data_IF_411164547619
#
_entry.id   IF_411164547619
#
_cell.length_a   1.000
_cell.length_b   1.000
_cell.length_c   1.000
_cell.angle_alpha   90.00
_cell.angle_beta   90.00
_cell.angle_gamma   90.00
#
_symmetry.space_group_name_H-M   'P 1'
#
loop_
_entity.id
_entity.type
_entity.pdbx_description
1 polymer ?
#
# COMPACT_ATOMS: atom_id res chain seq x y z
N UNK A 1 -22.33 11.27 7.14
CA UNK A 1 -23.44 10.42 6.17
C UNK A 1 -23.51 9.12 6.37
N UNK A 2 -24.97 8.91 6.16
CA UNK A 2 -25.15 7.33 6.00
C UNK A 2 -24.71 7.16 4.49
N UNK A 3 -24.14 6.39 4.36
CA UNK A 3 -23.77 5.68 3.19
C UNK A 3 -25.09 4.86 2.74
N UNK A 4 -25.42 5.49 1.23
CA UNK A 4 -26.66 5.07 0.73
C UNK A 4 -26.76 3.87 0.21
N UNK A 5 -25.42 2.77 -0.20
CA UNK A 5 -25.31 1.73 -0.88
C UNK A 5 -25.59 0.63 0.47
N UNK A 6 -25.96 -0.79 -0.54
CA UNK A 6 -25.76 -2.22 0.55
C UNK A 6 -24.61 -2.27 1.48
N UNK A 7 -24.48 -2.34 2.44
CA UNK A 7 -23.44 -2.78 2.96
C UNK A 7 -23.14 -3.66 3.09
N UNK A 8 -22.05 -4.74 2.74
CA UNK A 8 -21.41 -5.92 3.05
C UNK A 8 -20.67 -6.33 3.99
N UNK A 9 -21.11 -7.10 5.53
CA UNK A 9 -20.31 -7.58 6.35
C UNK A 9 -19.45 -9.01 6.01
N UNK A 10 -18.65 -8.80 6.29
CA UNK A 10 -17.18 -9.35 5.80
C UNK A 10 -15.89 -9.88 6.83
N UNK A 11 -16.00 -10.80 7.12
CA UNK A 11 -14.96 -11.54 8.37
C UNK A 11 -13.37 -10.69 8.14
N UNK A 12 -12.60 -10.64 7.27
CA UNK A 12 -11.66 -10.53 6.79
C UNK A 12 -11.64 -10.06 4.79
N UNK A 13 -10.63 -9.57 4.46
CA UNK A 13 -10.13 -9.08 3.47
C UNK A 13 -8.59 -8.78 3.16
N UNK A 14 -8.73 -9.08 1.98
CA UNK A 14 -6.79 -9.24 1.22
C UNK A 14 -7.24 -7.74 0.49
N UNK A 15 -6.54 -6.71 0.27
CA UNK A 15 -6.57 -5.70 -0.91
C UNK A 15 -5.13 -5.53 -1.15
N UNK A 16 -4.76 -5.53 -2.11
CA UNK A 16 -3.47 -4.94 -2.78
C UNK A 16 -3.13 -3.97 -3.46
N UNK A 17 -2.69 -3.41 -3.50
CA UNK A 17 -2.39 -1.97 -4.41
C UNK A 17 -1.33 -2.05 -5.23
N UNK A 18 -1.03 -1.85 -6.66
CA UNK A 18 -0.17 -2.38 -7.24
C UNK A 18 0.36 -0.86 -8.25
N UNK A 19 1.19 -0.53 -8.54
CA UNK A 19 1.75 0.24 -9.38
C UNK A 19 2.90 0.49 -10.19
N UNK A 20 3.43 1.03 -10.54
CA UNK A 20 4.89 1.49 -10.64
C UNK A 20 6.14 1.75 -9.59
N UNK A 21 7.07 0.98 -9.27
CA UNK A 21 8.24 1.33 -8.54
C UNK A 21 8.15 3.16 -8.68
N UNK A 22 7.90 3.90 -7.36
CA UNK A 22 7.90 5.26 -7.35
C UNK A 22 6.44 5.67 -7.21
N UNK A 23 5.18 4.98 -7.28
CA UNK A 23 4.19 5.41 -7.74
C UNK A 23 3.63 5.13 -6.36
N UNK A 24 4.57 4.79 -5.07
CA UNK A 24 4.05 5.31 -3.83
C UNK A 24 2.80 3.88 -3.33
N UNK A 25 3.07 2.79 -3.83
CA UNK A 25 2.30 1.44 -3.31
C UNK A 25 2.38 1.37 -1.77
N UNK A 26 3.79 1.44 -1.56
CA UNK A 26 4.06 1.21 -0.15
C UNK A 26 3.35 2.02 0.85
N UNK A 27 3.85 3.17 0.16
CA UNK A 27 3.16 4.46 1.60
C UNK A 27 1.60 4.06 2.19
N UNK A 28 0.76 4.03 0.32
CA UNK A 28 -0.35 3.70 -0.21
C UNK A 28 -1.47 2.57 1.36
N UNK A 29 -0.63 1.43 0.78
CA UNK A 29 -0.41 0.28 2.02
C UNK A 29 -0.20 0.17 3.17
N UNK A 30 0.70 1.19 3.65
CA UNK A 30 0.74 1.49 4.84
C UNK A 30 -0.27 2.32 5.48
N UNK A 31 -0.34 3.20 5.20
CA UNK A 31 -1.57 4.24 5.58
C UNK A 31 -2.94 3.28 5.56
N UNK A 32 -2.81 2.32 4.89
CA UNK A 32 -4.22 1.91 4.74
C UNK A 32 -4.28 0.47 5.83
N UNK A 33 -3.26 0.22 5.92
CA UNK A 33 -2.85 -0.82 7.37
C UNK A 33 -2.75 -0.26 9.19
N UNK A 34 -2.35 1.60 9.14
CA UNK A 34 -1.78 1.82 10.12
C UNK A 34 -3.82 2.12 10.15
N UNK A 35 -4.54 3.07 9.73
CA UNK A 35 -5.62 2.86 10.12
C UNK A 35 -6.71 1.65 10.44
N UNK A 36 -6.51 0.69 9.48
CA UNK A 36 -7.46 -0.19 9.66
C UNK A 36 -6.74 -1.10 11.61
N UNK A 37 -5.42 -1.02 11.64
CA UNK A 37 -4.84 -1.12 13.28
C UNK A 37 -6.00 -0.70 13.95
N UNK A 38 -5.91 1.35 13.60
CA UNK A 38 -6.02 2.02 14.92
C UNK A 38 -8.06 1.88 14.80
N UNK A 39 -8.85 1.40 13.94
CA UNK A 39 -10.02 1.04 13.92
C UNK A 39 -10.53 -0.02 14.78
N UNK A 40 -9.39 -1.01 15.06
CA UNK A 40 -9.32 -2.03 15.72
C UNK A 40 -9.34 -3.25 14.70
N UNK A 41 -8.38 -3.54 13.84
CA UNK A 41 -8.62 -4.81 13.13
C UNK A 41 -7.72 -5.26 13.18
N UNK A 42 -6.99 -6.95 13.31
CA UNK A 42 -6.15 -7.69 13.31
C UNK A 42 -5.57 -7.52 11.77
N UNK A 43 -4.42 -7.02 11.37
CA UNK A 43 -3.51 -7.06 9.84
C UNK A 43 -1.97 -7.49 10.02
N UNK A 44 -2.08 -8.49 8.45
CA UNK A 44 -0.97 -8.79 7.90
C UNK A 44 -0.51 -8.54 7.25
N UNK A 45 0.73 -7.51 7.25
CA UNK A 45 1.43 -6.81 5.26
C UNK A 45 2.34 -7.68 5.15
N UNK A 46 2.71 -7.86 3.12
CA UNK A 46 3.15 -8.00 2.59
C UNK A 46 3.54 -6.95 1.46
N UNK A 47 5.06 -5.88 1.65
CA UNK A 47 5.50 -5.37 0.57
C UNK A 47 6.12 -6.02 -0.19
N UNK A 48 5.71 -5.63 -1.53
CA UNK A 48 6.38 -6.40 -2.91
C UNK A 48 7.22 -5.60 -3.62
N UNK A 49 8.06 -5.84 -3.95
CA UNK A 49 9.48 -5.27 -4.81
C UNK A 49 10.29 -5.69 -6.03
N UNK A 50 10.15 -5.12 -6.73
CA UNK A 50 10.61 -5.43 -7.85
C UNK A 50 12.27 -6.01 -8.03
N UNK A 51 12.90 -6.52 -8.33
CA UNK A 51 13.97 -6.99 -8.28
C UNK A 51 15.11 -5.96 -9.30
N UNK A 52 14.40 -5.17 -9.89
CA UNK A 52 15.15 -4.16 -10.87
C UNK A 52 14.58 -3.04 -9.93
N UNK A 53 15.67 -2.22 -9.59
CA UNK A 53 15.94 -0.90 -9.42
C UNK A 53 15.64 0.19 -10.19
N UNK A 54 15.20 -0.02 -10.96
CA UNK A 54 15.23 0.76 -12.27
C UNK A 54 14.51 0.37 -13.58
N UNK A 55 13.78 -0.24 -13.66
CA UNK A 55 12.91 -0.54 -14.20
C UNK A 55 12.05 0.28 -15.39
N UNK A 56 12.24 -0.26 -16.56
CA UNK A 56 11.42 1.46 -17.73
C UNK A 56 9.97 1.09 -16.97
N UNK A 57 9.19 2.65 -16.14
CA UNK A 57 8.23 2.81 -16.38
C UNK A 57 6.75 2.31 -17.25
N UNK A 58 6.55 1.54 -16.49
CA UNK A 58 4.85 0.70 -17.45
C UNK A 58 5.44 -0.35 -17.76
N UNK A 59 6.31 -1.34 -17.35
CA UNK A 59 6.95 -2.27 -17.65
C UNK A 59 6.73 -3.81 -16.48
N UNK A 60 6.18 -4.68 -16.59
CA UNK A 60 5.64 -5.67 -15.64
C UNK A 60 7.10 -5.95 -14.41
N UNK A 61 9.05 -5.68 -15.05
CA UNK A 61 9.52 -5.50 -14.23
C UNK A 61 9.66 -5.21 -13.07
N UNK A 62 8.85 -3.90 -13.49
CA UNK A 62 9.10 -2.88 -12.67
C UNK A 62 7.62 -2.50 -11.63
N UNK A 63 6.74 -3.28 -11.63
CA UNK A 63 5.40 -3.13 -10.66
C UNK A 63 6.04 -3.77 -9.07
N UNK A 64 5.58 -2.59 -8.33
CA UNK A 64 5.90 -2.66 -6.99
C UNK A 64 4.37 -3.13 -6.42
N UNK A 65 4.34 -4.01 -5.37
CA UNK A 65 3.23 -3.70 -4.71
C UNK A 65 2.71 -4.20 -3.47
N UNK A 66 1.34 -3.34 -2.78
CA UNK A 66 1.34 -3.86 -1.09
C UNK A 66 0.32 -4.50 -1.03
N UNK A 67 0.46 -5.54 -0.25
CA UNK A 67 -0.75 -6.09 0.41
C UNK A 67 -1.14 -6.24 1.66
N UNK A 68 -2.48 -6.18 1.81
CA UNK A 68 -2.50 -6.12 3.25
C UNK A 68 -3.85 -7.28 3.85
N UNK A 69 -3.63 -7.96 4.59
CA UNK A 69 -4.67 -8.84 4.77
C UNK A 69 -5.71 -8.26 6.17
N UNK A 70 -6.53 -7.95 6.04
CA UNK A 70 -6.93 -7.31 8.02
C UNK A 70 -8.31 -8.12 8.05
N UNK A 71 -9.01 -8.12 9.20
CA UNK A 71 -10.23 -8.71 9.71
C UNK A 71 -10.20 -8.53 10.91
N UNK A 72 -11.78 -9.11 11.68
CA UNK A 72 -11.86 -9.28 13.01
C UNK A 72 -11.46 -10.46 13.30
N UNK A 73 -10.64 -11.53 12.63
CA UNK A 73 -10.18 -12.83 13.18
C UNK A 73 -8.79 -12.55 13.69
N UNK A 74 -8.16 -13.34 13.73
CA UNK A 74 -6.50 -13.81 13.90
C UNK A 74 -5.66 -13.31 12.21
N UNK A 75 -5.11 -12.58 11.88
CA UNK A 75 -4.61 -12.68 10.91
C UNK A 75 -2.97 -12.84 10.91
N UNK A 76 -2.38 -14.35 10.28
CA UNK A 76 -1.18 -14.89 10.47
C UNK A 76 -0.71 -14.54 9.21
N UNK A 77 -1.43 -14.51 8.17
CA UNK A 77 -0.55 -14.76 7.20
C UNK A 77 -1.28 -12.97 5.83
N UNK A 78 -0.50 -12.62 4.80
CA UNK A 78 -0.68 -11.61 3.97
C UNK A 78 -1.92 -12.10 3.15
N UNK A 79 -2.45 -13.52 3.59
CA UNK A 79 -3.09 -13.92 2.21
C UNK A 79 -3.07 -14.34 0.70
N UNK A 80 -2.85 -15.49 0.59
CA UNK A 80 -2.71 -16.22 -1.18
C UNK A 80 -3.83 -15.07 -2.22
N UNK A 81 -4.83 -15.07 -2.28
CA UNK A 81 -5.23 -13.99 -3.11
C UNK A 81 -6.28 -12.83 -3.30
N UNK A 82 -6.24 -11.55 -3.37
CA UNK A 82 -6.58 -10.43 -3.04
C UNK A 82 -8.35 -10.22 -3.46
N UNK A 83 -9.28 -9.49 -2.41
CA UNK A 83 -10.28 -9.81 -2.27
C UNK A 83 -10.47 -8.44 -3.43
N UNK A 84 -9.84 -7.55 -3.52
CA UNK A 84 -9.86 -6.30 -4.11
C UNK A 84 -8.63 -5.98 -4.60
N UNK A 85 -8.13 -6.06 -5.88
CA UNK A 85 -6.96 -4.88 -6.46
C UNK A 85 -7.09 -3.57 -7.02
N UNK A 86 -5.97 -3.01 -6.61
CA UNK A 86 -5.82 -1.48 -6.96
C UNK A 86 -4.49 -1.85 -7.92
N UNK A 87 -5.18 -1.26 -9.30
CA UNK A 87 -3.62 -1.39 -10.09
C UNK A 87 -3.85 -0.17 -11.27
N UNK A 88 -2.65 0.55 -10.60
CA UNK A 88 -2.43 2.18 -11.66
C UNK A 88 -2.32 2.06 -12.34
N UNK A 89 -2.12 1.57 -13.40
CA UNK A 89 -1.43 0.96 -14.62
C UNK A 89 -1.73 -0.26 -15.52
N UNK A 90 -1.31 -0.95 -16.63
CA UNK A 90 -1.83 -2.11 -17.17
C UNK A 90 -0.52 -2.67 -16.96
N UNK A 91 0.58 -2.60 -16.64
CA UNK A 91 1.87 -3.16 -16.07
C UNK A 91 1.24 -4.19 -15.31
N UNK A 92 0.94 -3.06 -13.63
CA UNK A 92 0.22 -3.36 -12.34
C UNK A 92 -0.80 -4.90 -12.42
N UNK A 93 -1.94 -4.20 -13.46
CA UNK A 93 -2.61 -5.23 -13.99
C UNK A 93 -2.44 -6.19 -14.47
N UNK A 94 -1.34 -6.27 -15.52
CA UNK A 94 -0.96 -7.85 -16.12
C UNK A 94 -0.12 -8.46 -15.02
N UNK A 95 0.61 -7.83 -13.99
CA UNK A 95 1.40 -8.60 -12.96
C UNK A 95 0.58 -9.33 -11.86
N UNK A 96 -0.67 -9.07 -12.02
CA UNK A 96 -1.53 -9.49 -10.34
C UNK A 96 -2.74 -9.49 -10.70
N UNK A 97 -3.34 -9.08 -11.54
CA UNK A 97 -4.68 -10.25 -12.20
C UNK A 97 -5.25 -11.99 -11.78
N UNK A 98 -3.69 -12.47 -12.24
CA UNK A 98 -3.76 -14.00 -11.63
C UNK A 98 -3.95 -14.24 -10.10
N UNK A 99 -3.74 -12.96 -9.23
CA UNK A 99 -4.22 -13.47 -7.77
C UNK A 99 -5.20 -12.52 -7.10
N UNK A 100 -5.92 -12.48 -7.99
CA UNK A 100 -7.32 -11.85 -7.50
C UNK A 100 -8.81 -13.04 -7.67
N UNK A 101 -8.94 -12.86 -6.51
CA UNK A 101 -10.41 -14.03 -6.28
C UNK A 101 -11.48 -13.99 -7.20
N UNK A 102 -11.84 -14.48 -8.24
CA UNK A 102 -13.15 -14.81 -8.59
C UNK A 102 -13.97 -14.08 -8.03
N UNK A 103 -14.73 -13.05 -8.84
CA UNK A 103 -15.60 -11.90 -8.43
C UNK A 103 -15.15 -10.84 -8.07
N UNK A 104 -13.28 -10.96 -7.51
CA UNK A 104 -13.14 -10.03 -6.66
C UNK A 104 -13.48 -8.34 -7.74
N UNK A 105 -13.35 -7.84 -7.05
CA UNK A 105 -13.46 -5.61 -7.38
C UNK A 105 -11.79 -5.69 -7.92
N UNK A 106 -12.07 -4.82 -8.79
CA UNK A 106 -10.47 -4.26 -9.41
C UNK A 106 -10.89 -2.64 -9.59
N UNK A 107 -9.97 -1.73 -8.87
CA UNK A 107 -9.93 -1.17 -9.58
C UNK A 107 -8.94 0.20 -9.90
N UNK A 108 -9.00 0.33 -11.34
CA UNK A 108 -8.45 0.95 -12.38
C UNK A 108 -7.60 2.38 -12.85
N UNK A 109 -7.11 2.70 -12.75
CA UNK A 109 -6.96 4.27 -13.54
C UNK A 109 -7.22 4.05 -14.96
N UNK A 110 -7.78 4.31 -15.19
CA UNK A 110 -8.43 3.92 -17.11
C UNK A 110 -7.56 5.10 -17.67
N UNK A 111 -7.22 6.51 -16.88
CA UNK A 111 -6.22 7.19 -17.75
C UNK A 111 -4.81 6.44 -18.05
N UNK A 112 -4.35 5.43 -17.30
CA UNK A 112 -3.45 4.85 -17.84
C UNK A 112 -3.20 3.84 -19.01
N UNK A 113 -4.32 3.25 -19.23
CA UNK A 113 -4.71 2.34 -20.06
C UNK A 113 -4.68 3.01 -21.86
N UNK A 114 -3.45 3.43 -22.37
CA UNK A 114 -3.16 3.87 -23.23
C UNK A 114 -2.59 2.80 -24.66
N UNK A 115 -2.66 3.00 -25.40
CA UNK A 115 -2.07 1.90 -26.25
C UNK A 115 -0.52 2.37 -26.02
N UNK A 116 0.07 2.91 -25.90
CA UNK A 116 1.69 3.37 -25.55
C UNK A 116 2.08 2.58 -24.55
N UNK A 117 1.22 2.69 -23.24
CA UNK A 117 0.88 1.70 -21.71
C UNK A 117 1.03 0.01 -22.06
N UNK A 118 -0.05 0.01 -22.89
CA UNK A 118 -0.50 -1.44 -23.17
C UNK A 118 0.55 -2.09 -24.04
N UNK A 119 1.71 -1.58 -24.96
CA UNK A 119 2.49 -1.72 -25.72
C UNK A 119 3.36 -2.31 -24.62
N UNK A 120 4.05 -1.19 -23.82
CA UNK A 120 4.90 -1.32 -22.63
C UNK A 120 4.98 -2.73 -21.39
N UNK A 121 3.55 -2.55 -21.46
CA UNK A 121 3.16 -3.95 -20.00
C UNK A 121 2.96 -5.44 -21.10
N UNK A 122 3.83 -5.50 -22.73
CA UNK A 122 3.48 -6.55 -23.29
C UNK A 122 2.20 -6.76 -23.80
N UNK A 123 1.18 -6.04 -24.01
CA UNK A 123 0.03 -6.22 -24.46
C UNK A 123 0.02 -6.28 -26.08
N UNK A 124 -0.66 -7.27 -26.90
CA UNK A 124 -1.38 -7.13 -28.10
C UNK A 124 -2.41 -6.56 -28.19
N UNK A 125 -3.36 -6.65 -27.08
CA UNK A 125 -4.97 -5.93 -27.30
C UNK A 125 -5.17 -5.21 -26.16
N UNK A 126 -6.13 -4.33 -26.46
CA UNK A 126 -6.69 -3.86 -24.88
C UNK A 126 -7.14 -5.14 -24.14
N UNK A 127 -6.81 -5.06 -22.95
CA UNK A 127 -7.28 -6.12 -22.03
C UNK A 127 -8.82 -6.11 -21.54
N UNK A 128 -8.79 -4.26 -21.36
CA UNK A 128 -10.62 -4.45 -21.17
C UNK A 128 -11.60 -4.54 -21.97
N UNK A 129 -11.54 -4.77 -23.08
CA UNK A 129 -12.05 -4.79 -24.50
C UNK A 129 -12.07 -6.40 -24.73
N UNK A 130 -11.06 -6.95 -24.57
CA UNK A 130 -11.61 -8.30 -24.89
C UNK A 130 -12.16 -8.95 -23.38
N UNK A 131 -13.40 -9.79 -24.44
CA UNK A 131 -14.66 -10.15 -23.44
C UNK A 131 -13.92 -11.46 -22.43
N UNK A 132 -12.76 -11.66 -22.02
CA UNK A 132 -12.55 -12.89 -21.05
C UNK A 132 -11.92 -12.13 -19.78
N UNK A 133 -12.44 -10.90 -19.25
CA UNK A 133 -12.03 -10.78 -17.84
C UNK A 133 -12.83 -11.69 -16.59
N UNK A 134 -13.85 -12.54 -17.11
CA UNK A 134 -14.69 -13.58 -16.43
C UNK A 134 -15.42 -12.65 -15.47
N UNK A 135 -15.58 -13.05 -14.41
CA UNK A 135 -16.41 -12.23 -13.18
C UNK A 135 -16.03 -11.66 -12.23
N UNK A 136 -14.97 -10.73 -12.93
CA UNK A 136 -14.48 -9.31 -12.18
C UNK A 136 -15.10 -8.16 -11.86
N UNK A 137 -15.26 -7.97 -10.85
CA UNK A 137 -16.06 -6.39 -11.01
C UNK A 137 -14.93 -5.36 -10.73
N UNK A 138 -14.78 -4.80 -12.32
CA UNK A 138 -14.34 -3.32 -12.58
C UNK A 138 -14.29 -2.16 -12.94
N UNK A 139 -13.58 -1.25 -12.14
CA UNK A 139 -14.02 -0.01 -11.51
C UNK A 139 -12.85 0.94 -12.32
N UNK A 140 -13.48 1.59 -13.83
CA UNK A 140 -12.76 2.17 -14.65
C UNK A 140 -12.59 4.11 -13.61
N UNK A 141 -12.03 4.27 -12.69
CA UNK A 141 -11.81 5.27 -12.50
C UNK A 141 -10.86 6.22 -12.78
N UNK A 142 -11.17 7.53 -13.38
CA UNK A 142 -9.93 8.59 -13.99
C UNK A 142 -9.17 8.74 -13.15
N UNK A 143 -8.33 8.23 -12.80
CA UNK A 143 -7.72 8.62 -11.25
C UNK A 143 -6.96 9.78 -11.44
N UNK A 144 -6.02 9.37 -12.76
CA UNK A 144 -5.24 11.04 -13.09
C UNK A 144 -5.41 12.16 -13.48
N UNK A 145 -7.12 12.01 -14.37
CA UNK A 145 -7.43 12.89 -14.08
C UNK A 145 -7.85 14.05 -13.12
N UNK A 146 -9.07 12.95 -12.56
CA UNK A 146 -9.38 13.83 -11.14
C UNK A 146 -8.67 14.19 -9.88
N UNK A 147 -7.14 13.38 -10.13
CA UNK A 147 -6.40 13.79 -9.21
C UNK A 147 -5.64 15.12 -9.76
N UNK A 148 -5.43 15.57 -11.28
CA UNK A 148 -5.34 16.76 -11.50
C UNK A 148 -6.03 17.89 -11.29
N UNK A 149 -7.75 17.11 -11.27
CA UNK A 149 -8.67 18.41 -11.34
C UNK A 149 -8.70 18.58 -9.67
N UNK A 150 -8.45 17.89 -8.78
CA UNK A 150 -8.32 18.12 -7.50
C UNK A 150 -7.28 19.46 -6.54
N UNK A 151 -6.07 19.25 -7.60
CA UNK A 151 -4.96 20.19 -7.44
C UNK A 151 -4.76 21.30 -8.22
N UNK A 152 -5.73 21.52 -9.08
CA UNK A 152 -5.61 22.59 -9.96
C UNK A 152 -5.01 24.06 -9.36
N UNK A 153 -5.68 24.45 -8.65
CA UNK A 153 -5.77 25.59 -7.81
C UNK A 153 -4.48 25.93 -7.06
N UNK A 154 -3.48 24.65 -6.80
CA UNK A 154 -2.51 25.08 -5.74
C UNK A 154 -1.00 25.26 -6.65
N UNK A 155 -1.72 25.49 -8.00
CA UNK A 155 0.02 25.92 -9.06
C UNK A 155 1.19 25.01 -8.80
N UNK A 156 0.70 23.17 -8.16
CA UNK A 156 1.79 22.71 -8.48
C UNK A 156 2.37 22.12 -9.72
N UNK A 157 3.55 21.59 -9.97
CA UNK A 157 4.15 21.42 -11.40
C UNK A 157 3.54 20.17 -11.52
N UNK A 158 3.53 19.29 -12.88
CA UNK A 158 3.12 17.96 -13.26
C UNK A 158 3.68 16.77 -12.51
N UNK A 159 4.73 16.88 -12.08
CA UNK A 159 5.18 15.63 -11.34
C UNK A 159 4.79 15.69 -9.97
N UNK A 160 4.76 16.92 -9.32
CA UNK A 160 3.95 16.82 -8.09
C UNK A 160 2.76 16.42 -7.93
N UNK A 161 1.70 16.73 -8.79
CA UNK A 161 0.44 16.09 -9.13
C UNK A 161 0.12 14.73 -9.02
N UNK A 162 0.97 14.44 -9.86
CA UNK A 162 1.34 13.05 -10.53
C UNK A 162 1.53 11.87 -9.18
N UNK A 163 2.10 12.74 -8.62
CA UNK A 163 3.07 11.78 -7.63
C UNK A 163 1.90 11.44 -5.99
N UNK A 164 0.73 12.51 -6.02
CA UNK A 164 -0.40 12.15 -5.29
C UNK A 164 -1.70 11.45 -5.83
N UNK A 165 -1.50 10.98 -6.73
CA UNK A 165 -2.42 9.74 -7.72
C UNK A 165 -2.33 8.55 -6.63
N UNK A 166 -1.52 8.24 -5.85
CA UNK A 166 -2.03 6.89 -4.99
C UNK A 166 -2.89 7.35 -3.87
N UNK A 167 -2.93 8.95 -3.56
CA UNK A 167 -4.21 9.31 -2.07
C UNK A 167 -5.25 9.14 -2.93
N UNK A 168 -5.61 9.38 -4.00
CA UNK A 168 -6.71 8.94 -5.17
C UNK A 168 -7.52 7.51 -4.41
N UNK A 169 -6.27 7.01 -4.98
CA UNK A 169 -7.08 4.97 -4.72
C UNK A 169 -6.88 4.84 -3.65
N UNK A 170 -6.34 5.73 -2.62
CA UNK A 170 -6.31 5.42 -0.91
C UNK A 170 -7.69 5.88 -0.44
N UNK A 171 -8.55 7.10 -0.77
CA UNK A 171 -9.01 7.24 -0.53
C UNK A 171 -10.70 6.73 -1.03
N UNK A 172 -10.74 5.96 -2.29
CA UNK A 172 -11.96 5.39 -2.96
C UNK A 172 -11.35 3.75 -1.79
N UNK A 173 -10.31 3.14 -1.35
CA UNK A 173 -10.32 1.86 -0.50
C UNK A 173 -10.74 2.28 1.14
N UNK A 174 -10.74 4.05 1.47
CA UNK A 174 -10.82 4.24 2.40
C UNK A 174 -12.37 4.36 2.62
N UNK A 175 -13.13 5.01 1.73
CA UNK A 175 -14.59 4.83 1.32
C UNK A 175 -14.98 3.19 1.66
N UNK A 176 -14.72 2.37 0.79
CA UNK A 176 -14.94 0.92 0.24
C UNK A 176 -15.10 0.15 1.69
N UNK A 177 -13.96 0.61 2.53
CA UNK A 177 -13.69 -0.09 3.70
C UNK A 177 -14.34 0.36 5.34
N UNK A 178 -15.00 1.55 5.01
CA UNK A 178 -15.66 2.48 6.15
C UNK A 178 -14.14 3.02 7.01
N UNK A 179 -13.53 3.48 6.61
CA UNK A 179 -12.14 3.60 7.39
C UNK A 179 -12.08 5.62 7.55
N UNK A 180 -11.71 5.68 8.26
CA UNK A 180 -11.26 7.16 9.10
C UNK A 180 -10.45 8.30 8.07
N UNK A 181 -10.27 8.92 7.79
CA UNK A 181 -9.59 9.63 6.98
C UNK A 181 -8.37 10.63 7.86
N UNK A 182 -8.70 10.73 9.10
CA UNK A 182 -8.29 11.86 10.02
C UNK A 182 -6.72 11.54 10.43
N UNK A 183 -6.68 9.73 10.04
CA UNK A 183 -5.39 9.43 10.89
C UNK A 183 -4.30 9.79 9.48
N UNK A 184 -4.83 9.69 8.65
CA UNK A 184 -3.82 9.80 6.88
C UNK A 184 -3.33 11.51 7.10
N UNK A 185 -4.84 12.08 6.94
CA UNK A 185 -4.14 13.61 7.33
C UNK A 185 -3.52 14.31 8.22
N UNK A 186 -3.22 13.49 9.54
CA UNK A 186 -2.51 14.19 10.36
C UNK A 186 -1.03 13.32 10.16
N UNK A 187 -0.81 12.53 9.62
CA UNK A 187 0.24 12.06 8.74
C UNK A 187 1.10 12.83 7.93
N UNK A 188 -0.03 13.50 7.08
CA UNK A 188 0.47 14.16 5.76
C UNK A 188 0.90 15.40 6.31
N UNK A 189 0.52 16.43 7.63
CA UNK A 189 0.98 17.17 7.88
C UNK A 189 2.28 16.98 8.79
N UNK A 190 2.25 15.87 9.43
CA UNK A 190 3.64 15.59 9.63
C UNK A 190 4.83 15.58 9.03
N UNK A 191 4.28 14.57 8.25
CA UNK A 191 5.81 14.05 7.03
C UNK A 191 5.89 15.45 5.77
N UNK A 192 4.65 16.36 5.60
CA UNK A 192 4.97 17.11 4.75
C UNK A 192 4.62 18.42 5.35
N UNK A 193 5.03 18.74 6.61
CA UNK A 193 5.33 20.34 7.08
C UNK A 193 6.28 20.92 6.93
N UNK A 194 7.10 20.05 6.12
CA UNK A 194 7.59 21.53 5.41
C UNK A 194 7.92 22.01 4.22
N UNK A 195 6.85 21.09 3.72
CA UNK A 195 6.41 21.35 2.32
C UNK A 195 4.54 21.43 2.48
N UNK A 196 4.19 22.62 2.72
CA UNK A 196 2.33 22.60 3.13
C UNK A 196 1.65 22.92 1.67
N UNK A 197 2.15 22.96 0.79
CA UNK A 197 1.32 22.75 -0.65
C UNK A 197 1.61 21.20 -1.14
N UNK A 198 2.41 20.79 -0.47
CA UNK A 198 2.50 19.02 -0.82
C UNK A 198 1.66 18.16 0.12
N UNK A 199 1.33 18.63 1.28
CA UNK A 199 0.50 18.48 2.07
C UNK A 199 -0.96 18.61 2.25
N UNK A 200 -1.13 19.94 1.53
CA UNK A 200 -2.36 19.82 1.01
C UNK A 200 -2.64 19.29 0.09
N UNK A 201 -2.07 19.38 -1.17
CA UNK A 201 -2.51 18.52 -2.61
C UNK A 201 -2.74 16.76 -2.09
N UNK A 202 -1.94 16.03 -0.89
CA UNK A 202 -2.28 15.20 -0.88
C UNK A 202 -3.56 14.92 -0.07
N UNK A 203 -3.81 15.79 0.67
CA UNK A 203 -5.25 15.82 1.56
C UNK A 203 -6.23 15.95 0.34
N UNK A 204 -5.93 17.17 -0.74
CA UNK A 204 -7.33 16.84 -1.20
C UNK A 204 -7.22 16.08 -2.41
N UNK A 205 -6.48 15.22 -2.83
CA UNK A 205 -7.02 14.04 -3.42
C UNK A 205 -7.22 13.13 -3.07
N UNK A 206 -7.08 12.87 -1.52
CA UNK A 206 -7.18 11.62 -0.58
C UNK A 206 -8.67 11.63 -0.95
N UNK A 207 -9.15 13.42 -0.26
CA UNK A 207 -10.63 13.70 -0.41
C UNK A 207 -11.28 13.26 -1.46
N UNK A 208 -11.02 13.45 -3.02
CA UNK A 208 -11.41 13.61 -3.88
C UNK A 208 -11.69 12.15 -4.44
N UNK A 209 -10.66 11.08 -3.71
CA UNK A 209 -10.62 9.88 -4.25
C UNK A 209 -11.85 9.45 -3.52
N UNK A 210 -12.06 9.72 -2.02
CA UNK A 210 -13.03 9.11 -0.86
C UNK A 210 -14.32 9.64 -1.92
N UNK A 211 -14.55 10.73 -2.16
CA UNK A 211 -15.76 11.44 -2.79
C UNK A 211 -16.27 11.05 -3.83
N UNK A 212 -15.60 10.67 -4.88
CA UNK A 212 -15.97 9.83 -5.91
C UNK A 212 -16.08 8.78 -5.80
N UNK A 213 -15.99 7.92 -5.10
CA UNK A 213 -16.43 6.43 -4.26
C UNK A 213 -17.73 6.67 -4.14
N UNK A 214 -17.86 7.86 -2.99
CA UNK A 214 -19.25 7.45 -2.57
C UNK A 214 -20.14 7.92 -4.00
N UNK A 215 -19.66 8.19 -4.69
CA UNK A 215 -20.34 9.37 -6.21
C UNK A 215 -20.75 7.89 -7.51
N UNK A 216 -19.91 7.60 -7.28
CA UNK A 216 -20.19 6.75 -8.05
C UNK A 216 -21.25 5.25 -8.53
N UNK A 217 -21.44 4.98 -6.97
CA UNK A 217 -22.66 4.09 -6.77
C UNK A 217 -22.37 2.54 -7.35
N UNK A 218 -20.99 2.01 -7.80
CA UNK A 218 -20.37 0.96 -8.48
C UNK A 218 -19.68 0.19 -7.54
N UNK A 219 -19.26 0.85 -6.08
CA UNK A 219 -18.75 0.01 -5.40
C UNK A 219 -19.80 -0.30 -4.26
N UNK A 220 -19.83 -1.42 -3.80
CA UNK A 220 -20.66 -2.39 -2.41
C UNK A 220 -19.81 -1.63 -1.55
N UNK A 221 -20.13 -1.02 -0.34
CA UNK A 221 -19.24 -0.87 0.90
C UNK A 221 -18.80 -1.96 1.34
N UNK A 222 -18.11 -2.34 1.93
CA UNK A 222 -17.77 -3.28 2.79
C UNK A 222 -17.78 -2.93 4.49
N UNK A 223 -17.98 -3.69 5.02
CA UNK A 223 -17.62 -4.00 6.70
C UNK A 223 -17.52 -4.95 7.12
N UNK A 224 -16.00 -4.38 7.90
CA UNK A 224 -15.07 -5.44 8.83
C UNK A 224 -15.22 -4.94 10.26
N UNK A 225 -15.50 -5.94 10.89
CA UNK A 225 -15.72 -5.67 12.33
C UNK A 225 -14.63 -5.64 13.23
N UNK A 226 -14.35 -5.07 14.44
CA UNK A 226 -13.44 -5.17 15.38
C UNK A 226 -12.81 -6.19 15.32
N UNK A 227 -10.92 -7.14 15.54
CA UNK A 227 -10.84 -7.85 16.19
C UNK A 227 -10.65 -7.74 17.31
N UNK A 228 -11.10 -9.49 18.35
CA UNK A 228 -11.11 -9.65 19.46
C UNK A 228 -9.36 -9.49 20.19
N UNK A 229 -8.92 -7.93 20.08
CA UNK A 229 -7.78 -7.78 20.61
C UNK A 229 -7.37 -7.49 22.32
N UNK A 230 -6.59 -8.38 22.54
CA UNK A 230 -6.24 -7.74 24.36
C UNK A 230 -5.68 -6.56 24.49
N UNK A 231 -6.34 -6.14 25.74
CA UNK A 231 -5.96 -4.38 26.12
C UNK A 231 -4.08 -4.38 26.43
N UNK A 232 -3.70 -3.17 25.42
CA UNK A 232 -1.95 -3.41 25.43
C UNK A 232 -1.43 -2.25 24.28
N UNK A 233 -0.43 -2.16 24.85
CA UNK A 233 0.37 -1.37 23.78
C UNK A 233 0.98 -1.98 22.90
N UNK A 234 0.54 -1.95 21.41
CA UNK A 234 0.73 -2.67 20.36
C UNK A 234 1.59 -1.90 19.60
N UNK A 235 2.82 -2.20 18.60
CA UNK A 235 3.45 -1.61 17.83
C UNK A 235 3.67 -2.38 16.58
N UNK A 236 3.68 -2.00 15.64
CA UNK A 236 3.64 -2.26 14.21
C UNK A 236 5.42 -2.61 13.95
N UNK A 237 5.95 -3.72 13.68
CA UNK A 237 7.34 -4.31 13.29
C UNK A 237 7.29 -5.33 12.13
N UNK A 238 8.62 -5.43 11.79
CA UNK A 238 8.54 -6.23 10.46
C UNK A 238 9.52 -7.78 11.12
N UNK A 239 9.97 -8.59 9.84
CA UNK A 239 10.68 -9.65 10.73
C UNK A 239 12.22 -9.06 11.23
N UNK A 240 12.68 -8.15 10.31
CA UNK A 240 14.21 -7.63 10.56
C UNK A 240 14.12 -6.77 11.66
N UNK A 241 13.23 -6.24 12.15
CA UNK A 241 13.22 -5.37 13.36
C UNK A 241 13.26 -6.49 14.63
N UNK A 242 11.93 -7.00 14.62
CA UNK A 242 11.90 -8.13 15.58
C UNK A 242 13.22 -9.08 15.78
N UNK A 243 13.69 -9.17 14.61
CA UNK A 243 15.06 -10.00 14.72
C UNK A 243 16.22 -9.10 15.51
N UNK A 244 16.60 -8.14 15.42
CA UNK A 244 17.65 -7.22 15.78
C UNK A 244 17.22 -6.80 17.07
N UNK A 245 15.89 -6.62 17.49
CA UNK A 245 15.05 -6.83 18.87
C UNK A 245 15.64 -7.81 19.68
N UNK A 246 14.97 -8.82 19.16
CA UNK A 246 15.40 -10.14 20.10
C UNK A 246 16.66 -10.14 20.45
N UNK A 247 17.85 -10.20 19.30
CA UNK A 247 19.29 -9.60 19.68
C UNK A 247 19.64 -8.87 20.58
N UNK A 248 19.41 -7.99 20.71
CA UNK A 248 19.28 -6.74 21.45
C UNK A 248 19.15 -7.56 22.78
N UNK A 249 17.77 -7.70 23.01
CA UNK A 249 17.34 -8.29 24.21
C UNK A 249 17.50 -9.87 24.97
N UNK A 250 18.33 -10.39 23.99
CA UNK A 250 19.46 -11.98 24.45
C UNK A 250 20.86 -11.15 24.90
N UNK A 251 21.22 -10.24 24.13
CA UNK A 251 22.27 -9.56 24.72
C UNK A 251 22.10 -9.27 26.00
N UNK A 252 20.82 -8.38 26.45
CA UNK A 252 20.72 -7.91 27.65
C UNK A 252 20.47 -8.47 28.52
N UNK A 253 19.81 -9.76 28.49
CA UNK A 253 19.43 -10.91 29.32
C UNK A 253 20.58 -11.47 29.79
N UNK A 254 21.88 -11.62 28.80
CA UNK A 254 22.60 -12.90 29.20
C UNK A 254 24.48 -11.48 29.89
N UNK A 255 23.89 -10.54 29.76
CA UNK A 255 25.37 -9.36 29.89
C UNK A 255 26.60 -9.57 28.85
N UNK A 256 26.42 -10.35 28.09
CA UNK A 256 27.14 -10.54 27.24
C UNK A 256 27.05 -9.20 25.55
N UNK A 257 28.11 -8.76 25.13
CA UNK A 257 28.41 -7.94 24.75
C UNK A 257 28.22 -7.83 23.06
N UNK A 258 27.55 -7.40 22.59
CA UNK A 258 26.16 -7.95 21.23
C UNK A 258 27.62 -7.37 20.11
N UNK A 259 27.86 -8.16 19.27
CA UNK A 259 28.54 -7.89 18.08
C UNK A 259 28.08 -8.92 17.08
N UNK A 260 27.64 -7.75 15.31
CA UNK A 260 26.90 -8.34 14.49
C UNK A 260 28.25 -7.64 13.19
N UNK A 261 28.64 -8.86 12.56
CA UNK A 261 29.75 -8.67 11.39
C UNK A 261 28.47 -9.29 10.57
N UNK A 262 28.59 -8.48 9.06
CA UNK A 262 27.58 -9.01 8.19
C UNK A 262 28.22 -8.56 6.82
N UNK A 263 28.09 -9.19 5.80
CA UNK A 263 27.87 -8.64 4.14
C UNK A 263 26.27 -8.60 3.94
N UNK A 264 25.83 -7.38 3.65
CA UNK A 264 24.93 -6.51 2.47
C UNK A 264 24.18 -7.63 2.07
N UNK A 265 23.02 -8.51 2.42
CA UNK A 265 21.96 -8.74 1.22
C UNK A 265 20.69 -8.80 1.50
N UNK A 266 20.16 -8.72 0.26
CA UNK A 266 18.53 -8.67 0.32
C UNK A 266 18.51 -9.93 0.91
N UNK A 267 17.20 -10.26 1.88
CA UNK A 267 16.54 -9.29 3.06
C UNK A 267 17.33 -9.03 4.19
N UNK A 268 18.22 -9.53 4.79
CA UNK A 268 19.11 -9.74 5.76
C UNK A 268 19.73 -8.41 6.16
N UNK A 269 19.99 -7.44 4.59
CA UNK A 269 20.61 -5.96 5.21
C UNK A 269 20.06 -5.64 6.56
N UNK A 270 18.77 -5.29 6.51
CA UNK A 270 17.94 -4.50 7.53
C UNK A 270 18.34 -4.69 9.04
N UNK A 271 18.37 -5.68 9.42
CA UNK A 271 18.94 -6.34 10.75
C UNK A 271 20.30 -5.57 10.78
N UNK A 272 21.22 -5.89 9.79
CA UNK A 272 22.10 -5.05 10.18
C UNK A 272 22.23 -3.39 10.51
N UNK A 273 21.42 -2.94 9.73
CA UNK A 273 21.09 -1.72 9.58
C UNK A 273 20.52 -0.97 11.12
N UNK A 274 19.26 -2.08 11.57
CA UNK A 274 19.15 -1.84 12.70
C UNK A 274 19.50 -1.78 13.83
N UNK A 275 20.51 -2.74 13.74
CA UNK A 275 21.42 -2.95 15.11
C UNK A 275 22.69 -1.97 15.06
N UNK A 276 22.84 -1.53 13.57
CA UNK A 276 24.05 -0.30 13.67
C UNK A 276 23.48 1.21 14.66
N UNK A 277 22.43 1.49 14.07
CA UNK A 277 21.69 2.46 14.89
C UNK A 277 21.33 2.62 16.45
N UNK A 278 21.92 1.15 16.94
CA UNK A 278 21.90 0.94 18.73
C UNK A 278 22.84 0.54 19.18
N UNK A 279 23.86 1.52 18.90
CA UNK A 279 25.05 1.55 19.88
C UNK A 279 24.97 2.66 20.81
N UNK A 280 23.33 2.57 21.37
CA UNK A 280 23.40 2.99 22.95
C UNK A 280 23.06 2.17 24.12
N UNK A 281 23.07 1.24 22.81
CA UNK A 281 22.48 -0.47 23.62
C UNK A 281 24.27 -1.25 24.10
N UNK A 282 25.49 -0.95 23.26
CA UNK A 282 26.88 -1.32 23.45
C UNK A 282 26.39 -2.33 21.97
N UNK A 283 25.68 -2.23 21.14
CA UNK A 283 25.77 -2.79 20.33
C UNK A 283 26.96 -2.69 19.24
N UNK A 284 27.60 -3.83 18.45
CA UNK A 284 29.48 -3.53 17.91
C UNK A 284 28.90 -4.12 16.62
N UNK A 285 28.86 -2.84 15.44
CA UNK A 285 28.13 -3.71 14.11
C UNK A 285 29.48 -3.43 13.02
N UNK A 286 29.92 -4.40 12.31
CA UNK A 286 31.02 -4.31 11.06
C UNK A 286 30.32 -4.97 9.96
N UNK A 287 30.03 -4.23 8.80
CA UNK A 287 30.19 -4.55 7.73
C UNK A 287 31.49 -5.33 6.87
N UNK A 288 31.23 -6.88 6.69
CA UNK A 288 32.13 -7.29 6.15
C UNK A 288 32.48 -7.40 4.49
N UNK A 289 33.89 -7.51 4.38
CA UNK A 289 33.84 -7.43 2.76
C UNK A 289 33.02 -8.90 1.96
N UNK A 290 32.93 -9.91 3.03
CA UNK A 290 32.35 -11.39 2.69
C UNK A 290 31.65 -11.74 3.71
N UNK A 291 30.62 -12.92 3.57
CA UNK A 291 29.72 -13.83 4.79
C UNK A 291 30.67 -13.79 5.61
#
# INVERSE_FOLDING_TARGET
MSKKGQVIEVEQVVIRFSGDSGDGMQLTGMQFSDTSALVGNDVSTFPDYPAEIRAPQGTVGGVSGFQLHFGQKEINTPGDYADVLVAMNPAAFKANLKWVKPGGTIIIDIDAFTDKNLEKAGYDSDPLKDQKLGDYNIIEAPITTLTREAVKELGLDNKSILRSKNMFALGMAYWLFDRPLTHTEAFFKKKFGKVPQIAEANKLVLHAGYNYADTIEALPSYRVNKADIKKGTYRNINGNVATAWGLLAGAEKSGLPLFCGSYPITPATEILQELSARKDLGVKSFQAEDE
#
